data_IF_586191843658
#
_entry.id   IF_586191843658
#
_cell.length_a   1.000
_cell.length_b   1.000
_cell.length_c   1.000
_cell.angle_alpha   90.00
_cell.angle_beta   90.00
_cell.angle_gamma   90.00
#
_symmetry.space_group_name_H-M   'P 1'
#
loop_
_entity.id
_entity.type
_entity.pdbx_description
1 polymer ?
#
# COMPACT_ATOMS: atom_id res chain seq x y z
N UNK A 1 -23.33 22.60 -25.48
CA UNK A 1 -22.18 21.93 -25.36
C UNK A 1 -22.11 21.80 -23.48
N UNK A 2 -22.85 21.76 -22.90
CA UNK A 2 -23.38 21.39 -21.35
C UNK A 2 -23.65 20.30 -21.11
N UNK A 3 -24.61 19.65 -21.90
CA UNK A 3 -25.69 18.07 -22.02
C UNK A 3 -24.74 17.12 -22.54
N UNK A 4 -23.50 17.30 -23.17
CA UNK A 4 -22.40 16.08 -23.01
C UNK A 4 -21.70 15.22 -22.53
N UNK A 5 -21.45 16.93 -21.16
CA UNK A 5 -20.12 16.19 -20.55
C UNK A 5 -20.78 15.54 -19.36
N UNK A 6 -22.25 15.33 -18.89
CA UNK A 6 -23.12 14.84 -18.12
C UNK A 6 -22.75 13.44 -18.24
N UNK A 7 -23.14 13.27 -19.55
CA UNK A 7 -23.21 11.79 -19.59
C UNK A 7 -22.04 10.63 -19.66
N UNK A 8 -20.86 11.33 -19.13
CA UNK A 8 -19.60 10.76 -19.44
C UNK A 8 -19.14 10.63 -18.26
N UNK A 9 -19.34 11.23 -17.21
CA UNK A 9 -19.26 11.69 -15.30
C UNK A 9 -19.43 10.43 -14.70
N UNK A 10 -18.61 10.26 -13.58
CA UNK A 10 -19.71 9.33 -12.89
C UNK A 10 -20.09 9.84 -11.68
N UNK A 11 -21.31 9.80 -11.66
CA UNK A 11 -22.18 11.12 -10.77
C UNK A 11 -21.75 10.65 -9.38
N UNK A 12 -20.95 11.61 -8.33
CA UNK A 12 -20.53 10.96 -6.99
C UNK A 12 -19.53 10.91 -6.84
N UNK A 13 -18.54 10.38 -8.30
CA UNK A 13 -17.25 9.64 -7.97
C UNK A 13 -15.82 10.95 -8.54
N UNK A 14 -14.86 11.00 -7.86
CA UNK A 14 -14.10 12.42 -7.68
C UNK A 14 -12.67 11.76 -8.36
N UNK A 15 -12.10 12.33 -9.03
CA UNK A 15 -10.80 12.05 -9.60
C UNK A 15 -9.79 12.33 -8.72
N UNK A 16 -8.51 12.03 -8.19
CA UNK A 16 -7.29 11.98 -7.30
C UNK A 16 -7.00 13.26 -7.27
N UNK A 17 -7.24 14.33 -8.34
CA UNK A 17 -7.37 15.90 -8.20
C UNK A 17 -8.83 16.28 -7.57
N UNK A 18 -9.55 15.93 -6.89
CA UNK A 18 -10.95 16.44 -6.80
C UNK A 18 -11.77 16.93 -8.13
N UNK A 19 -11.47 16.60 -9.12
CA UNK A 19 -12.54 16.61 -10.46
C UNK A 19 -13.62 15.53 -10.42
N UNK A 20 -14.43 16.13 -11.20
CA UNK A 20 -15.45 14.92 -11.44
C UNK A 20 -14.79 13.48 -12.06
N UNK A 21 -14.87 11.94 -11.58
CA UNK A 21 -14.35 11.34 -12.40
C UNK A 21 -14.93 11.05 -13.53
N UNK A 22 -14.12 10.90 -14.89
CA UNK A 22 -14.59 10.84 -16.40
C UNK A 22 -14.74 9.46 -16.53
N UNK A 23 -15.56 8.90 -17.30
CA UNK A 23 -16.31 7.34 -17.05
C UNK A 23 -14.82 7.08 -18.78
N UNK A 24 -14.21 5.67 -18.57
CA UNK A 24 -13.32 5.21 -19.42
C UNK A 24 -12.14 5.72 -19.19
N UNK A 25 -11.73 7.03 -18.53
CA UNK A 25 -10.47 7.40 -17.87
C UNK A 25 -9.90 7.71 -16.90
N UNK A 26 -10.96 7.18 -16.13
CA UNK A 26 -10.13 7.41 -14.57
C UNK A 26 -10.43 5.59 -14.14
N UNK A 27 -9.92 4.86 -13.84
CA UNK A 27 -10.51 3.58 -12.91
C UNK A 27 -10.77 2.49 -14.01
N UNK A 28 -11.02 1.01 -13.55
CA UNK A 28 -11.72 0.39 -14.84
C UNK A 28 -10.69 -0.77 -14.58
N UNK A 29 -11.04 -1.97 -15.37
CA UNK A 29 -10.60 -3.66 -15.47
C UNK A 29 -9.10 -3.36 -15.64
N UNK A 30 -8.20 -2.43 -16.40
CA UNK A 30 -7.22 -2.50 -16.53
C UNK A 30 -6.33 -2.15 -15.44
N UNK A 31 -6.79 -1.33 -14.54
CA UNK A 31 -6.33 -0.38 -13.34
C UNK A 31 -6.60 -1.83 -12.42
N UNK A 32 -7.65 -2.00 -12.09
CA UNK A 32 -8.27 -3.28 -10.97
C UNK A 32 -7.32 -4.24 -11.61
N UNK A 33 -7.33 -4.91 -12.79
CA UNK A 33 -5.97 -6.33 -13.14
C UNK A 33 -4.40 -5.78 -12.57
N UNK A 34 -3.66 -4.64 -13.26
CA UNK A 34 -2.65 -4.40 -12.49
C UNK A 34 -2.53 -4.60 -10.89
N UNK A 35 -3.77 -3.93 -9.87
CA UNK A 35 -3.79 -4.55 -8.62
C UNK A 35 -3.23 -5.69 -8.58
N UNK A 36 -4.79 -6.51 -9.21
CA UNK A 36 -4.68 -7.72 -9.11
C UNK A 36 -3.53 -8.43 -9.27
N UNK A 37 -2.77 -7.90 -10.46
CA UNK A 37 -0.99 -8.70 -10.60
C UNK A 37 -0.05 -8.66 -9.40
N UNK A 38 -0.36 -7.34 -9.45
CA UNK A 38 0.71 -7.13 -7.96
C UNK A 38 0.36 -7.88 -6.63
N UNK A 39 -0.92 -8.16 -6.32
CA UNK A 39 -1.19 -8.74 -4.55
C UNK A 39 -0.94 -10.66 -5.35
N UNK A 40 -0.98 -10.62 -6.56
CA UNK A 40 -1.00 -12.04 -6.88
C UNK A 40 0.86 -12.56 -6.77
N UNK A 41 1.62 -11.32 -7.34
CA UNK A 41 2.77 -11.60 -7.14
C UNK A 41 3.27 -11.77 -5.78
N UNK A 42 3.12 -10.47 -4.96
CA UNK A 42 2.93 -10.56 -3.24
C UNK A 42 2.72 -11.53 -2.70
N UNK A 43 1.40 -12.00 -3.06
CA UNK A 43 1.28 -13.68 -2.13
C UNK A 43 1.94 -14.65 -2.68
N UNK A 44 2.41 -15.01 -4.02
CA UNK A 44 3.60 -15.92 -4.39
C UNK A 44 5.07 -15.75 -3.73
N UNK A 45 5.67 -14.57 -3.51
CA UNK A 45 6.66 -14.38 -3.43
C UNK A 45 6.84 -14.67 -1.60
N UNK A 46 5.50 -14.50 -0.84
CA UNK A 46 5.44 -14.76 0.41
C UNK A 46 5.27 -16.44 0.90
N UNK A 47 4.65 -17.27 -0.52
CA UNK A 47 4.72 -18.22 0.01
C UNK A 47 5.94 -18.69 -0.32
N UNK A 48 6.79 -18.60 -1.22
CA UNK A 48 8.09 -18.98 -1.38
C UNK A 48 8.88 -18.82 -0.33
N UNK A 49 8.83 -17.51 0.04
CA UNK A 49 9.54 -17.29 1.35
C UNK A 49 9.02 -18.16 2.75
N UNK A 50 8.21 -18.46 2.80
CA UNK A 50 7.46 -19.94 4.00
C UNK A 50 8.06 -20.85 3.56
N UNK A 51 8.31 -21.47 2.46
CA UNK A 51 8.42 -22.93 2.12
C UNK A 51 10.15 -22.91 2.12
N UNK A 52 10.94 -21.95 1.40
CA UNK A 52 12.22 -22.11 1.36
C UNK A 52 13.00 -21.57 2.14
N UNK A 53 12.71 -20.61 3.34
CA UNK A 53 13.16 -20.24 3.83
C UNK A 53 13.68 -20.85 5.04
N UNK A 54 13.14 -21.83 5.69
CA UNK A 54 13.19 -22.88 6.88
C UNK A 54 14.26 -23.56 6.25
N UNK A 55 14.27 -24.06 5.01
CA UNK A 55 15.55 -25.07 4.11
C UNK A 55 16.83 -24.10 4.38
N UNK A 56 16.62 -23.08 3.62
CA UNK A 56 18.01 -22.35 3.57
C UNK A 56 18.53 -21.63 4.78
N UNK A 57 17.89 -21.75 5.73
CA UNK A 57 18.44 -21.31 7.17
C UNK A 57 19.32 -22.71 8.00
N UNK A 58 18.35 -23.73 7.60
CA UNK A 58 18.51 -25.29 8.09
C UNK A 58 19.68 -25.94 7.61
N UNK A 59 20.09 -25.61 6.44
CA UNK A 59 20.86 -26.30 5.26
C UNK A 59 22.04 -25.59 4.73
N UNK A 60 21.64 -24.13 4.79
CA UNK A 60 23.15 -23.56 4.38
C UNK A 60 23.71 -22.48 5.68
N UNK A 61 22.77 -22.30 6.18
CA UNK A 61 23.56 -21.19 7.40
C UNK A 61 23.77 -22.21 8.72
N UNK A 62 23.34 -23.40 8.59
CA UNK A 62 23.56 -24.46 9.83
C UNK A 62 22.73 -24.16 11.04
N UNK A 63 22.15 -23.29 11.10
CA UNK A 63 20.83 -23.69 12.04
C UNK A 63 20.41 -24.10 12.65
N UNK A 64 19.87 -24.91 14.30
CA UNK A 64 19.06 -25.67 14.84
C UNK A 64 17.56 -26.08 13.97
N UNK A 65 16.85 -26.85 13.60
CA UNK A 65 15.50 -26.83 13.23
C UNK A 65 14.74 -26.00 13.65
N UNK A 66 14.62 -26.23 14.99
CA UNK A 66 14.01 -25.43 15.79
C UNK A 66 13.84 -23.99 15.86
N UNK A 67 15.13 -23.32 15.69
CA UNK A 67 16.15 -22.30 15.70
C UNK A 67 14.92 -21.76 14.48
N UNK A 68 15.72 -22.14 13.41
CA UNK A 68 14.82 -22.03 12.19
C UNK A 68 13.87 -22.26 11.80
N UNK A 69 13.06 -22.66 12.47
CA UNK A 69 11.49 -22.89 12.26
C UNK A 69 11.02 -21.36 13.19
N UNK A 70 11.29 -21.41 14.32
CA UNK A 70 11.17 -20.07 15.15
C UNK A 70 10.98 -18.19 14.51
N UNK A 71 12.85 -18.56 13.82
CA UNK A 71 13.01 -17.16 12.91
C UNK A 71 12.36 -17.29 11.91
N UNK A 72 11.47 -17.87 11.24
CA UNK A 72 10.81 -18.23 9.86
C UNK A 72 9.26 -17.78 10.60
N UNK A 73 9.05 -18.42 11.83
CA UNK A 73 7.13 -17.86 12.32
C UNK A 73 7.67 -16.99 12.30
N UNK A 74 8.42 -15.94 13.64
CA UNK A 74 8.76 -14.72 13.51
C UNK A 74 8.62 -13.96 12.16
N UNK A 75 9.50 -13.97 11.35
CA UNK A 75 9.23 -13.63 10.10
C UNK A 75 7.59 -13.46 9.85
N UNK A 76 7.51 -14.10 9.28
CA UNK A 76 5.84 -14.23 8.70
C UNK A 76 4.86 -13.76 10.00
N UNK A 77 5.01 -13.58 11.14
CA UNK A 77 3.92 -13.21 12.39
C UNK A 77 4.19 -11.39 12.06
N UNK A 78 5.66 -11.35 12.01
CA UNK A 78 6.18 -9.73 11.91
C UNK A 78 5.00 -8.99 10.45
N UNK A 79 5.33 -9.84 9.55
CA UNK A 79 4.84 -9.34 8.25
C UNK A 79 3.84 -8.91 8.43
N UNK A 80 2.68 -10.10 9.13
CA UNK A 80 1.09 -10.09 9.45
C UNK A 80 0.96 -8.70 10.18
N UNK A 81 1.53 -8.49 11.20
CA UNK A 81 1.45 -7.23 11.88
C UNK A 81 1.90 -6.32 11.06
N UNK A 82 3.08 -6.30 10.51
CA UNK A 82 3.50 -5.33 9.66
C UNK A 82 2.16 -4.42 8.67
N UNK A 83 1.48 -5.49 7.87
CA UNK A 83 0.29 -5.42 7.10
C UNK A 83 -0.85 -5.04 7.84
N UNK A 84 -1.09 -4.94 8.74
CA UNK A 84 -1.90 -4.66 9.87
C UNK A 84 -1.94 -3.40 10.00
N UNK A 85 -0.46 -2.75 10.79
CA UNK A 85 -0.17 -1.15 10.60
C UNK A 85 -0.25 -0.43 9.12
N UNK A 86 -0.02 -1.26 8.33
CA UNK A 86 0.19 -0.08 6.89
C UNK A 86 -1.26 -0.08 6.63
N UNK A 87 -2.25 -0.76 7.03
CA UNK A 87 -3.39 -0.70 6.51
C UNK A 87 -4.09 0.79 7.36
N UNK A 88 -4.52 0.37 8.57
CA UNK A 88 -4.49 1.26 9.93
C UNK A 88 -3.95 2.59 9.26
N UNK A 89 -2.56 2.63 8.68
CA UNK A 89 -1.48 3.97 8.73
C UNK A 89 -2.23 4.44 7.26
N UNK A 90 -2.81 3.81 6.25
CA UNK A 90 -2.75 4.31 5.34
C UNK A 90 -4.92 4.55 5.15
N UNK A 91 -5.41 3.92 6.39
CA UNK A 91 -6.81 4.90 6.54
C UNK A 91 -6.65 6.05 7.36
N UNK A 92 -5.79 5.46 7.95
CA UNK A 92 -5.66 7.11 9.22
C UNK A 92 -4.84 8.50 8.84
N UNK A 93 -3.71 8.27 7.96
CA UNK A 93 -2.56 9.23 7.46
C UNK A 93 -2.88 9.68 6.30
N UNK A 94 -3.75 9.17 5.40
CA UNK A 94 -3.33 9.53 4.35
C UNK A 94 -3.53 11.05 3.74
N UNK A 95 -5.32 11.70 4.23
CA UNK A 95 -5.81 12.34 3.40
C UNK A 95 -5.87 13.60 4.38
N UNK A 96 -5.63 13.55 5.79
CA UNK A 96 -5.31 14.22 7.02
C UNK A 96 -4.04 15.24 7.34
N UNK A 97 -3.01 13.79 7.56
CA UNK A 97 -1.95 14.08 8.44
C UNK A 97 -0.97 15.09 7.52
N UNK A 98 -1.17 14.57 6.11
CA UNK A 98 0.22 14.84 5.01
C UNK A 98 -0.31 16.17 5.13
N UNK A 99 -1.65 17.32 4.85
CA UNK A 99 -1.81 18.64 5.23
C UNK A 99 -1.61 19.54 6.42
N UNK A 100 -1.50 18.41 7.41
CA UNK A 100 -1.41 19.22 8.90
C UNK A 100 0.63 18.81 8.65
N UNK A 101 1.16 18.12 8.50
CA UNK A 101 2.81 18.40 8.71
C UNK A 101 3.33 19.29 7.52
N UNK A 102 2.51 19.75 6.24
CA UNK A 102 2.84 20.60 5.02
C UNK A 102 2.46 21.65 5.77
N UNK A 103 1.05 22.21 6.56
CA UNK A 103 0.97 23.28 7.21
C UNK A 103 1.68 23.92 8.55
N UNK A 104 2.34 22.75 9.00
CA UNK A 104 3.25 22.96 10.17
C UNK A 104 4.38 23.13 9.82
N UNK A 105 5.48 22.93 8.81
CA UNK A 105 6.17 22.79 8.14
C UNK A 105 6.61 24.13 7.65
N UNK A 106 5.11 24.47 6.52
CA UNK A 106 5.41 25.78 6.23
C UNK A 106 5.09 26.96 7.13
N UNK A 107 4.36 27.04 8.12
CA UNK A 107 4.94 27.67 9.54
C UNK A 107 6.32 27.87 10.37
N UNK A 108 6.63 26.50 10.03
CA UNK A 108 7.80 26.50 11.07
C UNK A 108 8.93 27.50 9.82
N UNK A 109 8.93 27.14 8.76
CA UNK A 109 9.78 27.84 7.64
C UNK A 109 9.69 29.14 7.57
N UNK A 110 8.65 29.34 7.57
CA UNK A 110 7.90 31.30 7.68
C UNK A 110 8.54 31.86 8.81
N UNK A 111 8.37 31.50 10.06
CA UNK A 111 9.18 31.93 11.04
C UNK A 111 10.58 31.88 11.29
N UNK A 112 11.10 30.72 10.33
CA UNK A 112 12.52 30.98 10.11
C UNK A 112 13.33 31.96 9.58
N UNK A 113 12.92 32.64 8.70
CA UNK A 113 12.81 33.72 7.85
C UNK A 113 12.55 35.27 8.21
N UNK A 114 11.94 35.70 9.24
CA UNK A 114 11.77 36.81 10.26
C UNK A 114 12.61 36.61 11.32
#
# INVERSE_FOLDING_TARGET
>A
MEVENQSSSWNGYVDWRRRPAVKGRHGGMVAASFVLVVEVLENLAFLANASNLVRYLSEDMHFSPSQSANSVTNFMGTSFLLALLGGFLSDAFFTTFVIYIASAAIEFLVRRRF
#
